data_IF_449192881311
#
_entry.id   IF_449192881311
#
_cell.length_a   1.000
_cell.length_b   1.000
_cell.length_c   1.000
_cell.angle_alpha   90.00
_cell.angle_beta   90.00
_cell.angle_gamma   90.00
#
_symmetry.space_group_name_H-M   'P 1'
#
loop_
_entity.id
_entity.type
_entity.pdbx_description
1 polymer ?
#
# COMPACT_ATOMS: atom_id res chain seq x y z
N UNK A 1 -1.47 -21.59 -6.54
CA UNK A 1 -2.59 -21.04 -6.67
C UNK A 1 -1.75 -19.35 -6.81
N UNK A 2 -2.47 -18.63 -7.60
CA UNK A 2 -2.31 -16.94 -7.19
C UNK A 2 -2.55 -16.44 -5.80
N UNK A 3 -2.01 -16.40 -4.82
CA UNK A 3 -2.46 -16.68 -3.43
C UNK A 3 -2.48 -14.75 -3.29
N UNK A 4 -1.71 -13.80 -4.12
CA UNK A 4 -2.65 -12.39 -4.08
C UNK A 4 -3.86 -12.69 -4.43
N UNK A 5 -4.48 -13.01 -5.23
CA UNK A 5 -6.07 -12.97 -5.47
C UNK A 5 -6.75 -14.13 -4.40
N UNK A 6 -5.92 -14.91 -4.19
CA UNK A 6 -7.39 -15.40 -3.10
C UNK A 6 -7.27 -14.65 -1.68
N UNK A 7 -5.89 -13.73 -1.21
CA UNK A 7 -6.32 -12.74 -0.26
C UNK A 7 -7.10 -11.53 -0.69
N UNK A 8 -6.81 -10.87 -2.28
CA UNK A 8 -7.81 -9.99 -2.52
C UNK A 8 -9.48 -10.38 -2.07
N UNK A 9 -9.85 -11.41 -2.71
CA UNK A 9 -11.22 -11.92 -2.93
C UNK A 9 -11.33 -12.06 -1.13
N UNK A 10 -10.57 -13.15 -0.54
CA UNK A 10 -10.88 -12.96 1.03
C UNK A 10 -10.88 -11.71 1.86
N UNK A 11 -10.37 -10.78 1.30
CA UNK A 11 -10.39 -9.86 2.42
C UNK A 11 -11.03 -8.77 1.85
N UNK A 12 -11.69 -8.65 0.34
CA UNK A 12 -12.56 -7.37 -0.02
C UNK A 12 -11.40 -6.06 0.25
N UNK A 13 -10.39 -6.81 -0.51
CA UNK A 13 -8.80 -5.62 -0.80
C UNK A 13 -8.40 -6.27 -2.40
N UNK A 14 -7.49 -4.59 -2.25
CA UNK A 14 -7.11 -4.59 -3.70
C UNK A 14 -5.13 -4.36 -3.68
N UNK A 15 -4.55 -5.58 -3.93
CA UNK A 15 -3.44 -5.57 -3.83
C UNK A 15 -2.69 -4.49 -5.13
N UNK A 16 -1.86 -3.12 -4.53
CA UNK A 16 -1.59 -1.76 -5.31
C UNK A 16 -0.35 -2.25 -6.15
N UNK A 17 0.13 -3.15 -5.00
CA UNK A 17 1.89 -3.05 -5.56
C UNK A 17 2.55 -4.31 -4.85
N UNK A 18 3.41 -5.06 -5.33
CA UNK A 18 4.39 -6.48 -4.88
C UNK A 18 5.85 -5.49 -4.87
N UNK A 19 6.26 -6.37 -4.14
CA UNK A 19 7.70 -6.34 -3.89
C UNK A 19 8.31 -6.51 -5.10
N UNK A 20 9.75 -5.80 -5.35
CA UNK A 20 10.13 -5.99 -6.98
C UNK A 20 11.21 -7.25 -6.85
N UNK A 21 11.96 -8.13 -6.07
CA UNK A 21 12.04 -8.91 -6.39
C UNK A 21 10.96 -10.70 -5.87
N UNK A 22 10.15 -10.15 -5.49
CA UNK A 22 8.99 -10.96 -5.15
C UNK A 22 8.04 -11.04 -6.27
N UNK A 23 8.47 -12.46 -6.84
CA UNK A 23 7.49 -12.82 -8.22
C UNK A 23 6.65 -13.99 -7.81
N UNK A 24 6.34 -14.68 -6.93
CA UNK A 24 5.55 -15.92 -6.25
C UNK A 24 4.47 -15.23 -6.17
N UNK A 25 4.03 -14.14 -5.98
CA UNK A 25 2.84 -13.48 -5.46
C UNK A 25 2.43 -13.77 -3.75
N UNK A 26 3.12 -14.04 -3.06
CA UNK A 26 2.93 -14.58 -1.54
C UNK A 26 3.45 -13.61 -1.32
N UNK A 27 3.74 -11.92 -1.44
CA UNK A 27 3.88 -10.87 -0.77
C UNK A 27 2.73 -9.55 -1.09
N UNK A 28 1.99 -9.48 -0.88
CA UNK A 28 1.40 -8.03 -1.49
C UNK A 28 2.23 -6.78 -0.17
N UNK A 29 3.15 -5.98 -1.21
CA UNK A 29 3.55 -4.45 -0.86
C UNK A 29 2.95 -3.31 -0.26
N UNK A 30 1.54 -3.20 -1.01
CA UNK A 30 0.80 -1.96 -0.71
C UNK A 30 -0.78 -2.99 -0.77
N UNK A 31 -1.62 -2.37 -0.55
CA UNK A 31 -3.15 -3.16 -0.27
C UNK A 31 -4.15 -1.65 0.45
N UNK A 32 -5.28 -1.85 -0.92
CA UNK A 32 -6.00 -1.20 -0.43
C UNK A 32 -7.29 -2.39 0.06
N UNK A 33 -8.15 -1.61 1.19
CA UNK A 33 -8.82 -2.22 1.70
C UNK A 33 -10.01 -1.16 1.53
N UNK A 34 -11.56 -1.94 0.74
CA UNK A 34 -12.28 -1.38 0.89
C UNK A 34 -13.45 -0.99 1.71
N UNK A 35 -14.63 0.07 2.33
CA UNK A 35 -15.07 0.36 3.10
C UNK A 35 -16.03 -0.87 2.96
N UNK A 36 -16.89 -1.22 4.36
CA UNK A 36 -17.86 -2.09 4.60
C UNK A 36 -18.90 -1.96 5.53
N UNK A 37 -19.82 -2.31 5.38
CA UNK A 37 -21.22 -2.15 5.64
C UNK A 37 -20.88 -1.66 7.13
N UNK A 38 -19.74 -2.05 8.06
CA UNK A 38 -19.39 -2.31 9.12
C UNK A 38 -18.23 -0.99 9.52
N UNK A 39 -17.31 -1.01 8.63
CA UNK A 39 -16.24 0.04 9.02
C UNK A 39 -16.15 0.79 7.14
N UNK A 40 -16.68 1.80 7.40
CA UNK A 40 -17.01 2.62 6.19
C UNK A 40 -16.45 3.71 5.95
N UNK A 41 -14.66 3.76 6.22
CA UNK A 41 -13.55 3.90 5.69
C UNK A 41 -12.85 3.36 5.31
N UNK A 42 -12.31 3.49 3.67
CA UNK A 42 -11.08 3.01 2.96
C UNK A 42 -9.77 2.87 3.83
N UNK A 43 -9.27 2.22 3.87
CA UNK A 43 -7.51 1.91 4.09
C UNK A 43 -6.55 1.57 3.22
N UNK A 44 -5.34 2.47 3.01
CA UNK A 44 -4.28 2.09 2.68
C UNK A 44 -3.28 1.25 3.70
N UNK A 45 -3.05 0.41 3.10
CA UNK A 45 -1.90 -0.31 3.96
C UNK A 45 -0.18 -0.49 3.07
N UNK A 46 0.44 0.27 3.23
CA UNK A 46 2.12 0.16 2.68
C UNK A 46 3.00 -0.46 3.43
N UNK A 47 3.97 -1.32 2.90
CA UNK A 47 4.42 -1.92 3.96
C UNK A 47 5.90 -2.11 3.24
N UNK A 48 5.85 -1.64 1.95
CA UNK A 48 6.91 -1.54 1.19
C UNK A 48 8.40 -1.19 2.47
N UNK A 49 9.46 -1.79 2.64
CA UNK A 49 10.67 -1.63 3.13
C UNK A 49 11.34 0.15 2.84
N UNK A 50 10.72 0.72 1.09
CA UNK A 50 11.86 1.43 0.46
C UNK A 50 10.60 2.77 1.38
N UNK A 51 9.73 2.96 2.06
CA UNK A 51 8.72 3.52 2.10
C UNK A 51 9.45 4.02 3.79
N UNK A 52 10.59 5.05 3.85
CA UNK A 52 11.06 5.02 4.61
C UNK A 52 11.42 6.56 5.29
N UNK A 53 10.61 7.10 6.26
CA UNK A 53 10.29 8.43 6.36
C UNK A 53 12.21 9.18 6.89
N UNK A 54 12.85 8.43 7.59
CA UNK A 54 13.71 9.09 8.45
C UNK A 54 14.91 7.82 7.89
N UNK A 55 15.64 7.74 7.36
CA UNK A 55 16.49 7.13 6.79
C UNK A 55 18.02 6.95 8.07
N UNK A 56 17.54 6.98 9.07
CA UNK A 56 19.28 6.41 9.81
C UNK A 56 20.18 7.70 9.22
N UNK A 57 21.52 6.97 9.33
CA UNK A 57 22.63 7.52 9.67
C UNK A 57 22.50 8.47 7.81
N UNK A 58 21.72 8.48 7.18
CA UNK A 58 22.10 8.52 5.88
C UNK A 58 20.72 10.24 5.19
N UNK A 59 21.07 11.12 4.32
CA UNK A 59 20.30 11.60 3.55
C UNK A 59 19.23 10.63 3.11
N UNK A 60 18.02 10.76 3.24
CA UNK A 60 17.21 9.86 2.05
C UNK A 60 16.82 10.44 0.68
N UNK A 61 18.02 10.36 -0.17
CA UNK A 61 17.62 10.72 -1.70
C UNK A 61 16.50 10.88 -2.48
N UNK A 62 15.64 9.93 -2.00
CA UNK A 62 14.64 10.07 -2.41
C UNK A 62 13.32 10.54 -1.60
N UNK A 63 13.18 11.19 -0.74
CA UNK A 63 12.46 12.15 0.12
C UNK A 63 10.98 12.72 -0.56
N UNK A 64 11.26 13.05 -1.38
CA UNK A 64 10.66 13.77 -2.53
C UNK A 64 9.21 12.92 -2.71
N UNK A 65 9.79 11.69 -3.14
CA UNK A 65 9.20 10.41 -3.77
C UNK A 65 8.21 10.08 -2.42
N UNK A 66 8.33 9.60 -1.57
CA UNK A 66 7.54 9.57 -0.22
C UNK A 66 6.84 10.71 0.20
N UNK A 67 6.94 11.75 0.21
CA UNK A 67 6.28 13.07 0.44
C UNK A 67 5.00 12.68 -0.77
N UNK A 68 5.63 12.76 -2.04
CA UNK A 68 4.58 13.04 -3.62
C UNK A 68 3.73 11.52 -2.94
N UNK A 69 3.84 10.11 -2.85
CA UNK A 69 3.15 9.03 -2.60
C UNK A 69 2.34 9.11 -1.42
N UNK A 70 2.66 9.82 -0.45
CA UNK A 70 1.93 9.96 0.64
C UNK A 70 0.40 11.28 0.70
N UNK A 71 1.38 12.21 -0.18
CA UNK A 71 0.25 13.04 -0.96
C UNK A 71 -0.58 12.78 -1.66
N UNK A 72 -0.54 11.78 -2.77
CA UNK A 72 -1.15 11.18 -3.78
C UNK A 72 -2.19 10.36 -2.71
N UNK A 73 -1.63 9.34 -1.93
CA UNK A 73 -2.47 8.55 -1.12
C UNK A 73 -3.70 9.20 -0.31
N UNK A 74 -3.51 10.21 0.23
CA UNK A 74 -4.40 11.30 1.37
C UNK A 74 -5.42 11.64 0.37
N UNK A 75 -4.90 12.31 -0.79
CA UNK A 75 -5.54 13.34 -2.00
C UNK A 75 -6.88 11.92 -2.43
N UNK A 76 -6.23 10.28 -2.57
CA UNK A 76 -7.10 9.37 -3.46
C UNK A 76 -8.15 9.01 -2.49
N UNK A 77 -8.23 9.10 -0.72
CA UNK A 77 -8.81 8.75 0.18
C UNK A 77 -9.53 9.94 0.51
N UNK A 78 -9.27 10.89 0.61
CA UNK A 78 -10.26 12.16 0.94
C UNK A 78 -10.91 11.94 -0.59
N UNK A 79 -11.06 11.58 -1.81
CA UNK A 79 -11.57 12.21 -2.77
C UNK A 79 -12.98 11.13 -2.74
N UNK A 80 -12.54 9.60 -1.80
CA UNK A 80 -13.37 8.36 -2.01
C UNK A 80 -14.45 9.06 -1.10
N UNK A 81 -15.76 9.14 -0.84
CA UNK A 81 -16.75 9.43 -0.05
C UNK A 81 -17.88 7.95 0.07
#
# INVERSE_FOLDING_TARGET
GNIVKAFEEENNATVLATWGHVTDYCCAGMVEFASTAEYQGTCIALGLAAYEWNQNSNLNVYQDNIVLMTKNILHYLSAKK
#
